data_IF_960167940443
#
_entry.id   IF_960167940443
#
_cell.length_a   1.000
_cell.length_b   1.000
_cell.length_c   1.000
_cell.angle_alpha   90.00
_cell.angle_beta   90.00
_cell.angle_gamma   90.00
#
_symmetry.space_group_name_H-M   'P 1'
#
loop_
_entity.id
_entity.type
_entity.pdbx_description
1 polymer ?
#
# COMPACT_ATOMS: atom_id res chain seq x y z
N UNK A 1 -1.63 -5.84 -19.01
CA UNK A 1 -1.81 -5.21 -17.37
C UNK A 1 -2.14 -6.60 -16.28
N UNK A 2 -1.40 -6.22 -15.45
CA UNK A 2 -1.65 -7.50 -14.11
C UNK A 2 -1.52 -6.95 -13.02
N UNK A 3 -2.93 -7.01 -12.21
CA UNK A 3 -4.03 -6.39 -11.34
C UNK A 3 -3.50 -7.13 -9.52
N UNK A 4 -3.22 -5.93 -8.64
CA UNK A 4 -3.37 -7.03 -7.33
C UNK A 4 -4.22 -5.94 -6.49
N UNK A 5 -5.37 -6.08 -5.43
CA UNK A 5 -5.94 -5.93 -4.40
C UNK A 5 -5.74 -6.32 -3.24
N UNK A 6 -5.30 -5.48 -2.39
CA UNK A 6 -5.49 -5.80 -1.15
C UNK A 6 -5.93 -5.23 -0.28
N UNK A 7 -7.01 -6.34 0.31
CA UNK A 7 -8.02 -4.89 1.27
C UNK A 7 -8.18 -5.82 2.77
N UNK A 8 -8.19 -4.95 3.80
CA UNK A 8 -8.30 -5.62 5.32
C UNK A 8 -9.80 -4.35 5.91
N UNK A 9 -10.45 -4.82 7.13
CA UNK A 9 -11.00 -4.33 7.83
C UNK A 9 -10.42 -3.61 9.17
N UNK A 10 -10.45 -2.18 9.25
CA UNK A 10 -9.90 -1.17 9.81
C UNK A 10 -10.82 -1.17 11.41
N UNK A 11 -10.79 -0.67 12.40
CA UNK A 11 -11.97 -0.36 12.97
C UNK A 11 -11.40 1.06 13.53
N UNK A 12 -11.12 1.92 13.02
CA UNK A 12 -10.84 3.69 13.24
C UNK A 12 -11.75 4.42 12.25
N UNK A 13 -11.13 5.57 13.03
CA UNK A 13 -12.49 6.55 12.17
C UNK A 13 -12.19 6.31 10.56
N UNK A 14 -12.78 6.77 9.31
CA UNK A 14 -12.02 6.77 7.78
C UNK A 14 -11.37 7.86 7.57
N UNK A 15 -11.31 9.10 7.85
CA UNK A 15 -10.81 10.50 8.35
C UNK A 15 -9.35 9.96 8.82
N UNK A 16 -9.37 9.19 10.32
CA UNK A 16 -8.02 9.23 10.48
C UNK A 16 -7.02 8.13 10.15
N UNK A 17 -7.61 6.87 9.14
CA UNK A 17 -7.23 5.66 8.41
C UNK A 17 -6.84 6.85 7.02
N UNK A 18 -7.16 7.80 6.26
CA UNK A 18 -6.79 8.38 5.06
C UNK A 18 -5.65 9.08 5.78
N UNK A 19 -6.03 9.94 6.37
CA UNK A 19 -4.85 11.25 7.19
C UNK A 19 -3.51 10.15 7.18
N UNK A 20 -3.60 9.17 7.79
CA UNK A 20 -2.19 7.36 7.83
C UNK A 20 -2.00 7.24 6.47
N UNK A 21 -3.10 7.21 5.22
CA UNK A 21 -2.80 6.29 4.17
C UNK A 21 -2.32 7.35 3.41
N UNK A 22 -2.39 8.82 3.54
CA UNK A 22 -1.49 10.47 3.03
C UNK A 22 -0.25 10.70 3.03
N UNK A 23 0.12 9.54 4.34
CA UNK A 23 1.41 10.66 5.39
C UNK A 23 2.80 9.32 4.63
N UNK A 24 2.76 9.17 3.41
CA UNK A 24 3.28 8.47 2.61
C UNK A 24 5.06 7.97 3.26
N UNK A 25 5.59 9.27 3.86
CA UNK A 25 7.14 9.02 4.43
C UNK A 25 7.01 8.44 5.59
N UNK A 26 5.93 8.11 6.53
CA UNK A 26 5.68 7.26 7.58
C UNK A 26 5.73 5.55 7.44
N UNK A 27 6.21 5.51 6.07
CA UNK A 27 5.57 4.08 5.46
C UNK A 27 6.58 3.24 5.83
N UNK A 28 7.94 3.79 5.61
CA UNK A 28 9.44 2.71 6.13
C UNK A 28 9.18 3.09 7.55
N UNK A 29 8.43 3.09 8.68
CA UNK A 29 8.30 2.43 9.56
C UNK A 29 7.91 1.40 10.19
N UNK A 30 6.58 1.05 9.19
CA UNK A 30 5.93 -0.25 9.17
C UNK A 30 6.59 -1.54 8.33
N UNK A 31 7.69 -1.36 7.08
CA UNK A 31 8.18 -1.89 6.63
C UNK A 31 9.46 -2.46 7.01
N UNK A 32 10.45 -3.80 6.95
CA UNK A 32 11.71 -4.05 6.83
C UNK A 32 12.24 -3.64 5.88
N UNK A 33 11.56 -3.66 4.46
CA UNK A 33 12.27 -3.50 3.40
C UNK A 33 12.26 -2.43 2.31
N UNK A 34 11.31 -1.09 3.32
CA UNK A 34 11.23 0.25 2.91
C UNK A 34 12.15 0.95 3.68
N UNK A 35 13.11 1.62 2.80
CA UNK A 35 14.47 1.90 4.11
C UNK A 35 14.02 3.39 4.34
N UNK A 36 13.36 4.10 3.30
CA UNK A 36 13.24 5.36 3.40
C UNK A 36 11.69 5.85 2.43
N UNK A 37 11.11 7.14 2.54
CA UNK A 37 10.61 7.53 2.01
C UNK A 37 11.02 9.32 1.70
N UNK A 38 11.22 9.16 1.01
CA UNK A 38 11.58 10.86 0.74
C UNK A 38 10.66 11.91 -0.02
N UNK A 39 10.05 12.94 0.35
CA UNK A 39 9.18 13.89 -0.41
C UNK A 39 10.00 14.22 -1.26
N UNK A 40 9.90 14.44 -2.33
CA UNK A 40 10.71 15.00 -3.65
C UNK A 40 10.59 16.23 -3.82
N UNK A 41 9.29 16.59 -3.58
CA UNK A 41 8.42 17.87 -4.12
C UNK A 41 6.71 17.48 -3.59
N UNK A 42 6.31 18.94 -3.16
CA UNK A 42 5.08 18.82 -2.93
C UNK A 42 4.83 18.82 -1.46
N UNK A 43 3.52 18.80 -0.98
CA UNK A 43 2.65 18.63 0.36
C UNK A 43 1.69 17.59 0.85
N UNK A 44 1.94 16.09 0.33
CA UNK A 44 0.95 15.24 0.09
C UNK A 44 -0.08 15.60 -0.63
N UNK A 45 -0.66 16.08 -1.37
CA UNK A 45 -1.77 17.04 -2.29
C UNK A 45 -1.32 15.85 -3.66
N UNK A 46 -2.24 16.25 -4.44
CA UNK A 46 -1.90 16.39 -5.97
C UNK A 46 -0.92 16.78 -6.78
N UNK A 47 0.35 16.01 -6.92
CA UNK A 47 1.15 16.89 -7.82
C UNK A 47 2.41 16.19 -6.91
N UNK A 48 2.30 15.93 -5.44
CA UNK A 48 3.54 15.52 -4.75
C UNK A 48 4.01 14.08 -5.13
N UNK A 49 5.67 14.19 -5.25
CA UNK A 49 6.24 13.04 -5.84
C UNK A 49 7.35 12.36 -4.52
N UNK A 50 7.15 11.50 -4.67
CA UNK A 50 7.83 10.86 -2.97
C UNK A 50 9.14 10.03 -3.63
N UNK A 51 10.29 9.82 -3.46
CA UNK A 51 11.05 8.43 -3.32
C UNK A 51 11.34 7.34 -2.50
N UNK A 52 10.97 6.25 -3.13
CA UNK A 52 11.27 5.22 -1.78
C UNK A 52 12.16 3.94 -1.94
N UNK A 53 12.98 4.31 -1.09
CA UNK A 53 13.87 3.72 -1.25
C UNK A 53 13.50 2.04 -0.94
N UNK A 54 13.62 1.21 -1.72
CA UNK A 54 13.48 -0.30 -0.90
C UNK A 54 15.24 -1.01 -0.73
N UNK A 55 15.14 -1.83 0.51
CA UNK A 55 16.52 -2.63 0.12
C UNK A 55 16.06 -4.16 0.68
N UNK A 56 16.54 -4.70 -0.02
CA UNK A 56 16.33 -6.33 0.33
C UNK A 56 17.66 -7.36 -0.37
N UNK A 57 18.27 -8.15 0.91
CA UNK A 57 19.70 -8.42 0.41
C UNK A 57 20.84 -7.51 -0.10
N UNK A 58 21.39 -8.00 -1.15
CA UNK A 58 22.25 -6.71 -1.91
C UNK A 58 21.79 -5.83 -2.84
N UNK A 59 20.57 -5.91 -3.27
CA UNK A 59 19.68 -5.36 -4.11
C UNK A 59 18.71 -3.84 -3.20
N UNK A 60 19.47 -2.75 -3.42
CA UNK A 60 19.12 -1.29 -3.52
C UNK A 60 18.10 -0.59 -5.10
N UNK A 61 16.78 -0.68 -4.16
CA UNK A 61 15.99 0.52 -5.63
C UNK A 61 15.32 1.31 -4.88
N UNK A 62 15.22 2.45 -5.69
CA UNK A 62 14.57 4.08 -5.50
C UNK A 62 13.19 4.17 -6.33
N UNK A 63 12.29 3.61 -6.25
CA UNK A 63 11.01 4.03 -6.67
C UNK A 63 10.43 5.73 -7.02
N UNK A 64 10.01 5.80 -7.91
CA UNK A 64 9.83 7.42 -7.87
C UNK A 64 8.05 7.22 -8.34
N UNK A 65 7.27 7.96 -7.28
CA UNK A 65 6.23 8.13 -6.91
C UNK A 65 5.25 9.34 -6.94
N UNK A 66 4.36 9.43 -7.99
CA UNK A 66 3.44 11.06 -7.59
C UNK A 66 2.00 10.16 -7.41
N UNK A 67 1.65 11.41 -6.33
CA UNK A 67 0.20 11.53 -6.20
C UNK A 67 -0.55 12.00 -7.25
N UNK A 68 -1.60 11.21 -7.99
CA UNK A 68 -2.17 11.60 -8.78
C UNK A 68 -3.61 12.30 -8.72
N UNK A 69 -4.21 12.23 -7.61
CA UNK A 69 -5.25 12.68 -7.07
C UNK A 69 -5.56 12.09 -5.94
N UNK A 70 -7.12 13.42 -5.14
CA UNK A 70 -7.08 12.68 -3.22
C UNK A 70 -8.90 13.37 -3.61
N UNK A 71 -8.96 12.25 -3.36
CA UNK A 71 -10.71 12.63 -2.28
C UNK A 71 -11.29 11.80 -1.35
N UNK A 72 -10.84 13.01 -0.04
CA UNK A 72 -10.66 12.85 1.01
C UNK A 72 -12.16 12.62 1.59
N UNK A 73 -12.26 11.94 2.46
CA UNK A 73 -11.46 11.05 2.92
C UNK A 73 -11.45 9.87 2.49
N UNK A 74 -11.70 9.31 1.39
CA UNK A 74 -11.85 7.97 0.64
C UNK A 74 -11.07 7.55 -0.39
N UNK A 75 -10.52 8.18 -1.08
CA UNK A 75 -9.71 8.13 -2.10
C UNK A 75 -8.25 8.79 -2.48
N UNK A 76 -6.79 8.14 -2.32
CA UNK A 76 -5.89 8.50 -2.93
C UNK A 76 -5.35 7.76 -3.88
N UNK A 77 -4.82 8.26 -5.26
CA UNK A 77 -4.62 8.22 -6.34
C UNK A 77 -2.72 8.26 -6.48
N UNK A 78 -2.50 7.39 -7.12
CA UNK A 78 -0.95 7.50 -7.16
C UNK A 78 -0.23 6.63 -8.47
N UNK A 79 0.59 6.79 -9.02
CA UNK A 79 1.63 6.09 -10.00
C UNK A 79 2.80 6.23 -9.90
N UNK A 80 3.59 5.45 -10.64
CA UNK A 80 5.03 5.57 -10.43
C UNK A 80 5.65 6.00 -11.93
N UNK A 81 6.78 7.16 -11.13
CA UNK A 81 6.68 8.09 -12.30
C UNK A 81 8.21 7.17 -13.28
N UNK A 82 8.85 6.13 -12.78
CA UNK A 82 10.13 6.17 -13.90
C UNK A 82 10.05 4.71 -13.83
N UNK A 83 10.79 3.79 -14.27
CA UNK A 83 11.50 1.82 -14.46
C UNK A 83 10.27 1.04 -14.82
N UNK A 84 8.81 1.67 -14.21
CA UNK A 84 8.12 0.72 -14.64
C UNK A 84 6.47 1.23 -14.67
N UNK A 85 5.47 0.88 -15.74
CA UNK A 85 4.32 1.49 -15.26
C UNK A 85 3.47 0.51 -14.45
N UNK A 86 3.81 1.52 -13.29
CA UNK A 86 2.45 1.14 -12.45
C UNK A 86 1.69 2.13 -11.88
N UNK A 87 0.35 2.13 -11.58
CA UNK A 87 -0.18 2.73 -10.52
C UNK A 87 -1.51 2.08 -9.68
N UNK A 88 -1.99 3.31 -9.22
CA UNK A 88 -2.98 2.39 -8.43
C UNK A 88 -3.58 3.62 -6.77
N UNK A 89 -4.66 2.77 -6.39
CA UNK A 89 -5.32 3.88 -5.34
C UNK A 89 -5.23 3.10 -4.15
N UNK A 90 -5.56 3.95 -2.76
CA UNK A 90 -5.60 3.58 -1.92
C UNK A 90 -7.45 4.16 -1.93
N UNK A 91 -8.04 2.86 -1.31
CA UNK A 91 -9.47 3.31 -1.22
C UNK A 91 -9.95 3.19 0.32
N UNK A 92 -10.06 4.15 0.96
CA UNK A 92 -11.19 3.75 2.65
C UNK A 92 -12.67 3.84 2.08
N UNK A 93 -13.40 2.97 2.29
CA UNK A 93 -14.69 2.56 2.55
C UNK A 93 -15.25 2.43 3.85
N UNK A 94 -16.24 3.77 4.66
CA UNK A 94 -16.65 3.48 5.47
C UNK A 94 -17.92 2.74 5.33
N UNK A 95 -17.84 2.31 6.67
CA UNK A 95 -19.09 1.37 7.08
C UNK A 95 -20.55 1.83 6.71
N UNK A 96 -21.07 0.69 6.20
CA UNK A 96 -22.31 1.39 5.66
C UNK A 96 -23.16 1.71 6.99
N UNK A 97 -23.89 3.12 6.64
CA UNK A 97 -24.68 3.75 7.80
C UNK A 97 -25.97 2.55 7.96
N UNK A 98 -25.74 1.91 9.32
CA UNK A 98 -27.08 1.48 10.08
C UNK A 98 -28.40 2.68 9.86
N UNK A 99 -28.67 3.08 9.06
CA UNK A 99 -30.00 3.25 8.59
C UNK A 99 -31.07 2.27 8.63
N UNK A 100 -31.43 2.38 10.31
CA UNK A 100 -32.78 1.15 10.57
C UNK A 100 -31.98 0.32 11.75
N UNK A 101 -31.50 0.53 12.61
CA UNK A 101 -31.17 0.03 14.32
C UNK A 101 -31.85 0.79 15.14
N UNK A 102 -32.88 0.79 15.90
CA UNK A 102 -33.76 1.48 17.13
C UNK A 102 -33.40 -0.04 17.43
N UNK A 103 -32.27 1.01 18.99
CA UNK A 103 -31.70 -0.11 20.02
C UNK A 103 -30.70 0.07 20.39
N UNK A 104 -30.66 0.92 21.28
CA UNK A 104 -29.68 1.15 22.31
C UNK A 104 -29.09 -0.31 22.60
N UNK A 105 -28.33 -0.38 22.40
CA UNK A 105 -26.75 -1.14 22.67
C UNK A 105 -25.55 -0.05 23.03
N UNK A 106 -24.93 0.06 24.57
CA UNK A 106 -23.76 0.61 24.68
C UNK A 106 -22.24 -0.48 24.36
N UNK A 107 -22.26 -1.05 22.98
CA UNK A 107 -21.12 -1.22 22.64
C UNK A 107 -20.02 -0.06 21.90
N UNK A 108 -18.76 0.26 22.46
CA UNK A 108 -17.81 0.79 21.87
C UNK A 108 -17.06 0.14 20.44
N UNK A 109 -17.63 -0.87 19.67
CA UNK A 109 -17.36 -1.36 18.59
C UNK A 109 -17.65 -0.58 17.62
N UNK A 110 -17.33 0.59 17.00
CA UNK A 110 -17.64 0.96 15.79
C UNK A 110 -17.50 0.03 14.63
N UNK A 111 -18.12 0.40 14.09
CA UNK A 111 -18.28 -0.48 12.91
C UNK A 111 -17.17 -0.50 11.55
N UNK A 112 -16.39 -1.51 11.06
CA UNK A 112 -15.24 -1.61 10.41
C UNK A 112 -14.99 -0.29 9.60
N UNK A 113 -13.91 0.76 8.90
CA UNK A 113 -13.97 1.11 7.46
C UNK A 113 -13.27 -0.42 6.83
N UNK A 114 -13.19 -0.44 5.45
CA UNK A 114 -12.65 -1.31 4.45
C UNK A 114 -11.79 -0.11 4.22
N UNK A 115 -10.41 -1.01 4.13
CA UNK A 115 -9.18 -0.53 3.71
C UNK A 115 -8.56 -0.95 2.43
N UNK A 116 -8.60 -0.23 1.12
CA UNK A 116 -8.06 -1.80 -0.30
C UNK A 116 -6.86 -0.70 -0.66
N UNK A 117 -6.12 -1.13 -1.13
CA UNK A 117 -5.09 -1.27 -1.97
C UNK A 117 -5.26 -1.85 -3.38
N UNK A 118 -5.17 -0.87 -3.98
CA UNK A 118 -5.41 -1.43 -5.50
C UNK A 118 -3.97 -0.68 -6.37
N UNK A 119 -3.81 -2.09 -7.22
CA UNK A 119 -2.17 -2.11 -7.69
C UNK A 119 -2.83 -2.38 -9.38
N UNK A 120 -2.31 -1.59 -10.46
CA UNK A 120 -2.16 -2.22 -12.01
C UNK A 120 -0.84 -2.26 -12.24
N UNK A 121 -0.40 -2.89 -13.00
CA UNK A 121 0.87 -2.76 -13.14
C UNK A 121 1.41 -3.59 -14.78
N UNK A 122 2.42 -3.26 -15.80
CA UNK A 122 2.88 -4.00 -16.63
C UNK A 122 4.30 -4.66 -16.24
N UNK A 123 4.39 -5.48 -15.88
CA UNK A 123 5.60 -6.40 -16.09
C UNK A 123 6.79 -6.07 -17.22
N UNK A 124 6.37 -5.58 -18.00
CA UNK A 124 6.46 -6.28 -19.68
C UNK A 124 7.57 -4.83 -19.76
N UNK A 125 6.79 -3.54 -18.63
CA UNK A 125 7.48 -2.43 -18.81
C UNK A 125 8.58 -1.92 -18.14
N UNK A 126 8.86 -2.95 -17.39
CA UNK A 126 10.43 -2.92 -16.37
C UNK A 126 11.30 -2.84 -17.12
N UNK A 127 12.35 -2.20 -16.56
CA UNK A 127 13.59 -1.74 -17.33
C UNK A 127 14.64 -2.24 -16.70
N UNK A 128 15.19 -3.22 -17.26
CA UNK A 128 16.36 -4.09 -16.64
C UNK A 128 17.85 -3.41 -15.97
N UNK A 129 17.38 -2.00 -16.33
CA UNK A 129 18.81 -1.39 -16.09
C UNK A 129 18.40 -0.37 -14.87
N UNK A 130 16.86 -0.61 -14.53
CA UNK A 130 16.66 0.26 -12.84
C UNK A 130 17.12 -0.40 -11.63
N UNK A 131 17.18 -1.94 -11.85
CA UNK A 131 18.00 -2.73 -10.78
C UNK A 131 19.35 -2.81 -11.34
N UNK A 132 20.33 -2.43 -10.21
CA UNK A 132 21.61 -2.63 -10.21
C UNK A 132 21.93 -4.49 -9.78
N UNK A 133 21.36 -5.07 -10.89
CA UNK A 133 21.80 -6.36 -10.68
C UNK A 133 23.04 -7.28 -10.39
N UNK A 134 23.50 -7.70 -9.84
CA UNK A 134 24.79 -8.92 -9.89
C UNK A 134 24.40 -9.37 -11.20
N UNK A 135 25.75 -9.53 -12.18
CA UNK A 135 25.82 -10.02 -13.47
C UNK A 135 25.32 -11.43 -13.74
N UNK A 136 24.95 -12.37 -12.41
CA UNK A 136 24.10 -13.51 -12.70
C UNK A 136 23.10 -13.45 -12.12
N UNK A 137 22.16 -12.70 -11.89
CA UNK A 137 20.47 -12.55 -11.10
C UNK A 137 20.11 -11.78 -12.34
N UNK A 138 18.87 -12.22 -12.88
CA UNK A 138 17.69 -11.71 -13.38
C UNK A 138 16.39 -11.41 -12.97
N UNK A 139 15.66 -10.40 -13.74
CA UNK A 139 14.63 -9.64 -13.02
C UNK A 139 14.02 -10.48 -12.83
N UNK A 140 13.45 -11.54 -13.59
CA UNK A 140 12.55 -12.91 -13.80
C UNK A 140 13.33 -13.97 -12.46
N UNK A 141 14.08 -14.08 -11.74
CA UNK A 141 14.82 -14.47 -10.41
C UNK A 141 14.80 -13.31 -9.69
N UNK A 142 14.79 -12.37 -9.53
CA UNK A 142 14.18 -11.58 -8.62
C UNK A 142 13.04 -11.24 -7.71
N UNK A 143 11.74 -11.16 -9.13
CA UNK A 143 10.12 -11.23 -9.12
C UNK A 143 9.95 -12.88 -7.85
N UNK A 144 10.70 -13.60 -8.85
CA UNK A 144 10.06 -15.45 -8.06
C UNK A 144 10.48 -15.02 -7.08
N UNK A 145 11.57 -14.64 -6.54
CA UNK A 145 12.16 -14.40 -4.40
C UNK A 145 11.32 -13.17 -4.11
N UNK A 146 11.16 -11.95 -4.57
CA UNK A 146 10.46 -11.14 -4.00
C UNK A 146 8.98 -11.27 -3.83
N UNK A 147 7.68 -11.51 -4.80
CA UNK A 147 6.61 -11.75 -4.66
C UNK A 147 6.32 -12.88 -3.30
N UNK A 148 6.76 -14.43 -2.78
CA UNK A 148 6.38 -15.13 -1.00
C UNK A 148 6.81 -13.76 -0.13
N UNK A 149 8.16 -13.44 -0.14
CA UNK A 149 8.54 -12.53 0.96
C UNK A 149 7.63 -10.94 1.10
N UNK A 150 7.32 -10.49 -0.48
CA UNK A 150 6.44 -9.31 -0.26
C UNK A 150 4.81 -9.59 0.36
N UNK A 151 4.27 -11.08 -0.03
CA UNK A 151 3.01 -11.47 0.71
C UNK A 151 3.43 -11.73 2.38
N UNK A 152 3.99 -11.96 3.27
CA UNK A 152 4.30 -12.04 3.99
C UNK A 152 5.04 -10.89 5.00
N UNK A 153 5.19 -10.18 3.97
CA UNK A 153 5.64 -8.65 4.63
C UNK A 153 4.46 -7.98 4.53
N UNK A 154 3.96 -7.98 3.78
CA UNK A 154 2.73 -7.39 3.78
C UNK A 154 1.43 -7.26 5.04
N UNK A 155 1.32 -8.85 5.37
CA UNK A 155 0.66 -9.47 6.86
C UNK A 155 1.20 -8.37 8.19
N UNK A 156 2.32 -8.26 8.09
CA UNK A 156 3.20 -7.48 9.27
C UNK A 156 3.29 -6.40 9.11
N UNK A 157 3.22 -5.64 7.87
CA UNK A 157 3.17 -4.30 7.82
C UNK A 157 1.54 -3.54 8.24
N UNK A 158 0.68 -3.92 7.94
CA UNK A 158 -0.75 -4.24 8.23
C UNK A 158 -1.04 -4.41 8.77
N UNK A 159 -0.07 -5.82 9.90
CA UNK A 159 -0.82 -5.81 11.59
C UNK A 159 -0.17 -4.35 12.40
N UNK A 160 0.90 -3.97 12.33
CA UNK A 160 1.72 -3.07 12.68
C UNK A 160 1.03 -1.30 12.39
N UNK A 161 0.27 -1.13 11.09
CA UNK A 161 -0.58 0.03 10.82
C UNK A 161 -1.73 -0.12 11.71
N UNK A 162 -2.36 -1.27 11.49
CA UNK A 162 -3.59 -1.28 12.42
C UNK A 162 -3.68 -1.59 13.95
N UNK A 163 -2.67 -1.85 14.53
CA UNK A 163 -2.24 -1.79 15.85
C UNK A 163 -2.11 -0.35 16.28
N UNK A 164 -1.23 0.67 15.37
CA UNK A 164 -1.38 2.11 15.45
C UNK A 164 -2.44 2.83 15.38
N UNK A 165 -3.20 2.34 14.33
CA UNK A 165 -4.69 3.07 14.54
C UNK A 165 -5.63 3.02 15.28
N UNK A 166 -5.71 1.55 15.55
CA UNK A 166 -6.72 1.15 16.61
C UNK A 166 -6.40 1.08 17.76
N UNK A 167 -4.95 0.93 17.93
CA UNK A 167 -4.57 1.51 19.67
C UNK A 167 -4.17 0.19 20.08
N UNK A 168 -4.73 -1.10 19.98
CA UNK A 168 -4.72 -2.83 19.95
C UNK A 168 -3.88 -3.41 19.01
N UNK A 169 -3.30 -4.49 19.54
CA UNK A 169 -3.04 -5.69 19.05
C UNK A 169 -4.16 -6.41 18.31
N UNK A 170 -4.11 -7.07 17.23
CA UNK A 170 -5.25 -8.04 16.77
C UNK A 170 -4.33 -8.98 15.59
N UNK A 171 -4.70 -10.31 15.06
CA UNK A 171 -4.79 -11.02 13.90
C UNK A 171 -5.61 -10.03 13.03
N UNK A 172 -4.86 -9.88 11.60
CA UNK A 172 -5.66 -9.35 10.58
C UNK A 172 -5.86 -10.42 9.19
N UNK A 173 -6.77 -10.00 8.79
CA UNK A 173 -7.28 -10.86 7.76
C UNK A 173 -7.31 -9.86 6.47
N UNK A 174 -6.35 -10.12 5.76
CA UNK A 174 -5.91 -9.75 4.58
C UNK A 174 -6.52 -10.47 2.85
N UNK A 175 -7.56 -10.05 2.90
CA UNK A 175 -8.06 -10.03 1.28
C UNK A 175 -7.25 -10.01 -0.15
N UNK A 176 -6.78 -10.85 -0.18
CA UNK A 176 -5.40 -10.88 -1.57
C UNK A 176 -6.57 -11.52 -2.65
N UNK A 177 -6.67 -10.64 -3.77
CA UNK A 177 -7.09 -10.95 -4.76
C UNK A 177 -5.59 -10.32 -6.23
N UNK A 178 -5.48 -11.73 -7.03
CA UNK A 178 -4.44 -11.11 -8.27
C UNK A 178 -5.11 -11.49 -9.34
N UNK A 179 -5.21 -10.42 -10.65
CA UNK A 179 -5.27 -11.15 -11.75
C UNK A 179 -4.29 -10.79 -12.49
N UNK A 180 -3.47 -12.13 -12.79
CA UNK A 180 -2.08 -11.89 -13.34
C UNK A 180 -2.37 -12.84 -14.87
N UNK A 181 -1.87 -13.00 -15.77
CA UNK A 181 -1.99 -13.80 -17.04
C UNK A 181 -0.77 -14.75 -16.56
N UNK A 182 0.15 -14.51 -15.70
CA UNK A 182 1.49 -15.34 -15.65
C UNK A 182 1.85 -16.12 -14.37
N UNK A 183 0.66 -16.22 -13.79
CA UNK A 183 0.44 -17.10 -12.62
C UNK A 183 -0.39 -18.12 -12.73
#
# INVERSE_FOLDING_TARGET
VDELVVSTEVYADPEDVYAFLLDFPQYANYSEYLREVRTMRGDGGPGTRYALTFAWWKITYTAHSRVTGVEPPERIDWEITKDIDAGGCWRVTPPESADDADGTDDSPTGQPCEVALEVAFDPGSASSDALDLPRLVSFDWVLKKAIPLIRGEAERVVERAVRDLEGSTRDVDLDVYVDSARI
#
